data_IF_668031564947
#
_entry.id   IF_668031564947
#
_cell.length_a   1.000
_cell.length_b   1.000
_cell.length_c   1.000
_cell.angle_alpha   90.00
_cell.angle_beta   90.00
_cell.angle_gamma   90.00
#
_symmetry.space_group_name_H-M   'P 1'
#
loop_
_entity.id
_entity.type
_entity.pdbx_description
1 polymer ?
#
# COMPACT_ATOMS: atom_id res chain seq x y z
N UNK A 1 -16.47 -4.88 -20.41
CA UNK A 1 -15.37 -5.81 -20.19
C UNK A 1 -14.35 -4.54 -19.96
N UNK A 2 -14.03 -4.53 -18.51
CA UNK A 2 -12.84 -4.22 -17.97
C UNK A 2 -11.57 -4.56 -18.42
N UNK A 3 -11.02 -4.00 -19.45
CA UNK A 3 -9.25 -4.36 -19.89
C UNK A 3 -8.28 -4.90 -18.83
N UNK A 4 -8.27 -6.01 -18.80
CA UNK A 4 -7.43 -6.84 -18.13
C UNK A 4 -5.96 -5.51 -18.16
N UNK A 5 -5.35 -4.92 -18.70
CA UNK A 5 -4.60 -3.95 -18.28
C UNK A 5 -4.49 -2.67 -17.44
N UNK A 6 -6.48 -2.50 -17.14
CA UNK A 6 -6.50 -1.36 -16.49
C UNK A 6 -6.72 -1.94 -15.16
N UNK A 7 -7.05 -2.74 -14.88
CA UNK A 7 -6.79 -3.43 -13.63
C UNK A 7 -5.07 -4.16 -13.20
N UNK A 8 -4.52 -4.41 -14.28
CA UNK A 8 -3.23 -4.18 -14.00
C UNK A 8 -2.48 -2.41 -13.79
N UNK A 9 -2.84 -1.67 -14.61
CA UNK A 9 -2.52 -0.54 -14.44
C UNK A 9 -2.61 0.31 -12.90
N UNK A 10 -4.24 -0.19 -12.90
CA UNK A 10 -4.32 0.19 -11.34
C UNK A 10 -3.59 0.11 -10.47
N UNK A 11 -3.89 -1.42 -10.19
CA UNK A 11 -2.78 -2.58 -9.48
C UNK A 11 -1.58 -1.88 -8.92
N UNK A 12 -0.69 -1.88 -10.43
CA UNK A 12 0.69 -0.98 -9.92
C UNK A 12 0.56 0.46 -9.36
N UNK A 13 -0.33 1.29 -9.98
CA UNK A 13 0.06 2.48 -8.92
C UNK A 13 -0.75 2.29 -7.62
N UNK A 14 -1.50 1.24 -7.46
CA UNK A 14 -1.47 1.61 -6.32
C UNK A 14 -0.50 0.42 -5.06
N UNK A 15 0.31 -0.09 -5.94
CA UNK A 15 1.25 -0.36 -5.16
C UNK A 15 2.37 0.47 -5.01
N UNK A 16 2.23 1.07 -5.82
CA UNK A 16 3.88 1.86 -6.26
C UNK A 16 3.44 3.18 -4.95
N UNK A 17 1.71 3.21 -5.12
CA UNK A 17 1.65 4.44 -4.09
C UNK A 17 2.29 4.11 -1.95
N UNK A 18 1.44 3.12 -2.29
CA UNK A 18 1.57 1.97 -0.89
C UNK A 18 3.20 2.02 -0.43
N UNK A 19 4.16 1.94 -1.62
CA UNK A 19 5.58 1.87 -1.13
C UNK A 19 6.10 3.05 -0.64
N UNK A 20 5.55 4.06 -0.82
CA UNK A 20 5.88 5.13 -0.24
C UNK A 20 5.19 5.62 0.99
N UNK A 21 4.20 5.59 1.13
CA UNK A 21 3.49 5.37 2.66
C UNK A 21 4.27 4.43 3.25
N UNK A 22 4.12 3.47 3.32
CA UNK A 22 4.82 2.40 4.25
C UNK A 22 6.85 2.71 4.22
N UNK A 23 7.45 3.46 3.64
CA UNK A 23 8.20 3.76 4.13
C UNK A 23 8.34 5.13 5.01
N UNK A 24 7.33 5.76 4.89
CA UNK A 24 7.17 6.88 5.64
C UNK A 24 6.83 6.14 7.01
N UNK A 25 5.94 5.66 7.08
CA UNK A 25 5.23 5.21 8.55
C UNK A 25 6.16 3.85 9.12
N UNK A 26 6.68 3.51 8.47
CA UNK A 26 7.84 2.51 9.02
C UNK A 26 9.27 3.11 9.78
N UNK A 27 9.22 4.43 8.54
CA UNK A 27 10.67 5.16 9.53
C UNK A 27 10.10 5.76 10.56
N UNK A 28 9.15 6.09 10.50
CA UNK A 28 8.29 7.33 11.83
C UNK A 28 8.32 5.69 13.11
N UNK A 29 8.17 4.75 13.05
CA UNK A 29 7.78 3.73 13.99
C UNK A 29 9.16 3.53 14.53
N UNK A 30 10.11 3.19 13.10
CA UNK A 30 11.43 2.73 13.73
C UNK A 30 12.19 3.96 14.51
N UNK A 31 12.08 5.21 14.45
CA UNK A 31 12.62 5.81 15.36
C UNK A 31 12.11 6.09 16.66
N UNK A 32 10.89 5.93 16.95
CA UNK A 32 10.30 5.08 18.36
C UNK A 32 10.49 4.28 19.06
N UNK A 33 10.35 2.77 17.82
CA UNK A 33 10.58 1.64 18.54
C UNK A 33 12.18 1.40 17.82
N UNK A 34 13.29 0.90 17.82
CA UNK A 34 14.33 0.36 17.13
C UNK A 34 13.84 -0.90 16.72
N UNK A 35 13.09 -1.35 15.30
CA UNK A 35 12.89 -2.28 14.71
C UNK A 35 14.19 -2.69 13.77
N UNK A 36 14.73 -3.93 14.56
CA UNK A 36 16.12 -4.81 13.35
C UNK A 36 14.85 -6.08 13.01
N UNK A 37 15.87 -6.49 12.20
CA UNK A 37 15.81 -7.98 11.75
C UNK A 37 14.42 -8.30 11.37
N UNK A 38 14.16 -9.64 11.99
CA UNK A 38 12.76 -10.04 11.14
C UNK A 38 11.60 -9.24 11.56
N UNK A 39 11.73 -8.58 13.07
CA UNK A 39 10.56 -7.59 13.14
C UNK A 39 10.35 -6.25 12.29
N UNK A 40 11.26 -5.92 11.80
CA UNK A 40 11.25 -5.00 11.02
C UNK A 40 10.53 -5.48 9.89
N UNK A 41 10.59 -6.42 9.22
CA UNK A 41 9.84 -7.09 7.79
C UNK A 41 8.56 -7.44 8.40
N UNK A 42 8.18 -7.81 9.61
CA UNK A 42 6.88 -8.23 10.11
C UNK A 42 6.14 -6.38 10.15
N UNK A 43 6.40 -5.69 10.72
CA UNK A 43 5.83 -4.67 10.97
C UNK A 43 5.71 -4.04 8.89
N UNK A 44 7.00 -3.85 8.32
CA UNK A 44 6.84 -3.19 6.94
C UNK A 44 5.50 -4.09 6.26
N UNK A 45 5.80 -4.97 6.36
CA UNK A 45 4.29 -6.30 5.94
C UNK A 45 3.00 -5.93 6.30
N UNK A 46 2.82 -5.79 7.80
CA UNK A 46 1.39 -5.75 8.20
C UNK A 46 1.25 -3.99 7.91
N UNK A 47 2.37 -2.80 7.45
CA UNK A 47 1.79 -1.61 7.40
C UNK A 47 1.49 -1.60 6.05
N UNK A 48 2.40 -2.20 5.35
CA UNK A 48 1.96 -2.53 3.50
C UNK A 48 0.35 -3.17 3.11
N UNK A 49 0.31 -3.82 4.31
CA UNK A 49 -0.76 -4.54 3.34
C UNK A 49 -2.12 -3.51 3.90
N UNK A 50 -1.89 -3.37 5.25
CA UNK A 50 -3.12 -2.59 5.06
C UNK A 50 -3.63 -1.39 4.67
N UNK A 51 -1.92 -0.71 4.42
CA UNK A 51 -2.73 0.61 2.79
C UNK A 51 -3.13 0.22 1.93
N UNK A 52 -2.33 -1.16 1.26
CA UNK A 52 -3.00 -1.76 0.14
C UNK A 52 -4.45 -1.94 -0.28
N UNK A 53 -4.79 -2.55 1.51
CA UNK A 53 -6.28 -2.98 1.60
C UNK A 53 -7.03 -1.84 1.38
N UNK A 54 -7.06 -1.20 2.31
CA UNK A 54 -7.31 0.34 2.64
C UNK A 54 -7.54 0.92 1.40
N UNK A 55 -6.60 0.97 0.26
CA UNK A 55 -6.47 1.71 -0.93
C UNK A 55 -7.41 1.22 -1.90
N UNK A 56 -7.06 -0.08 -2.24
CA UNK A 56 -8.15 -0.94 -2.66
C UNK A 56 -9.35 -1.03 -2.33
N UNK A 57 -10.14 -1.01 -1.24
CA UNK A 57 -11.34 -0.57 -0.95
C UNK A 57 -11.82 0.82 -1.05
N UNK A 58 -10.63 1.78 -1.14
CA UNK A 58 -11.55 3.08 -1.28
C UNK A 58 -11.46 3.99 -2.65
N UNK A 59 -10.35 3.24 -3.25
CA UNK A 59 -9.68 4.17 -4.17
C UNK A 59 -10.69 3.25 -5.51
N UNK A 60 -10.71 1.87 -5.36
CA UNK A 60 -11.12 1.44 -6.40
C UNK A 60 -12.72 1.81 -6.80
N UNK A 61 -13.12 1.57 -5.78
CA UNK A 61 -15.19 1.80 -6.20
C UNK A 61 -14.94 3.40 -6.58
N UNK A 62 -14.43 4.63 -5.60
CA UNK A 62 -14.50 6.05 -6.43
C UNK A 62 -13.79 6.27 -7.66
N UNK A 63 -12.86 5.74 -7.98
CA UNK A 63 -12.42 5.63 -9.59
C UNK A 63 -13.17 5.02 -10.44
N UNK A 64 -14.43 3.98 -10.45
CA UNK A 64 -15.04 3.20 -11.07
C UNK A 64 -16.08 4.26 -11.17
N UNK A 65 -16.62 4.94 -10.09
CA UNK A 65 -17.69 6.17 -10.52
C UNK A 65 -17.32 7.43 -11.10
N UNK A 66 -15.82 7.60 -11.00
CA UNK A 66 -15.19 9.30 -12.42
C UNK A 66 -15.64 8.66 -13.72
N UNK A 67 -15.07 7.36 -13.96
CA UNK A 67 -15.33 7.19 -15.38
C UNK A 67 -16.55 6.27 -15.75
#
# INVERSE_FOLDING_TARGET
>A
MYTIRYLASLGLVVIGCSIGYTMIIVWGITKIFPLNGATYWIVNGIVFTIIVTASLRFYTPRLRKIW
#
